data_IF_852080714703
#
_entry.id   IF_852080714703
#
_cell.length_a   1.000
_cell.length_b   1.000
_cell.length_c   1.000
_cell.angle_alpha   90.00
_cell.angle_beta   90.00
_cell.angle_gamma   90.00
#
_symmetry.space_group_name_H-M   'P 1'
#
loop_
_entity.id
_entity.type
_entity.pdbx_description
1 polymer ?
#
# COMPACT_ATOMS: atom_id res chain seq x y z
N UNK A 1 25.39 27.71 -10.91
CA UNK A 1 24.71 26.94 -9.60
C UNK A 1 23.18 26.86 -10.79
N UNK A 2 23.11 25.18 -10.56
CA UNK A 2 22.41 24.74 -11.76
C UNK A 2 20.73 24.96 -10.94
N UNK A 3 19.91 25.69 -12.06
CA UNK A 3 18.68 25.59 -11.77
C UNK A 3 17.92 24.50 -11.87
N UNK A 4 18.03 23.87 -12.83
CA UNK A 4 17.87 22.30 -13.02
C UNK A 4 17.58 21.13 -11.69
N UNK A 5 18.81 21.35 -10.84
CA UNK A 5 18.91 20.41 -9.45
C UNK A 5 17.38 20.86 -8.66
N UNK A 6 17.36 22.17 -8.05
CA UNK A 6 16.28 22.64 -7.64
C UNK A 6 14.79 22.63 -8.09
N UNK A 7 14.65 22.35 -9.56
CA UNK A 7 13.83 22.10 -10.06
C UNK A 7 13.49 20.67 -9.61
N UNK A 8 14.01 19.83 -10.03
CA UNK A 8 14.20 17.74 -9.27
C UNK A 8 13.62 18.21 -8.00
N UNK A 9 14.33 18.82 -6.86
CA UNK A 9 14.14 18.94 -5.57
C UNK A 9 12.76 19.29 -5.19
N UNK A 10 12.48 20.33 -5.80
CA UNK A 10 11.07 20.43 -5.42
C UNK A 10 9.82 19.80 -6.09
N UNK A 11 10.45 18.69 -7.11
CA UNK A 11 9.39 17.41 -7.70
C UNK A 11 9.44 16.90 -6.80
N UNK A 12 10.57 16.48 -6.53
CA UNK A 12 10.64 15.15 -5.42
C UNK A 12 9.95 15.33 -4.35
N UNK A 13 10.16 16.44 -3.85
CA UNK A 13 8.98 17.22 -1.95
C UNK A 13 7.77 17.22 -2.01
N UNK A 14 7.22 17.54 -3.48
CA UNK A 14 5.69 17.71 -4.00
C UNK A 14 5.61 15.87 -4.13
N UNK A 15 6.00 15.35 -4.69
CA UNK A 15 5.65 13.51 -4.87
C UNK A 15 5.52 13.01 -3.30
N UNK A 16 6.73 13.29 -2.62
CA UNK A 16 6.83 12.54 -1.24
C UNK A 16 5.29 13.47 -0.23
N UNK A 17 5.55 14.85 -0.50
CA UNK A 17 4.36 15.69 0.31
C UNK A 17 3.29 14.73 0.23
N UNK A 18 2.62 14.45 -1.17
CA UNK A 18 1.70 14.16 -1.66
C UNK A 18 1.23 12.46 -1.71
N UNK A 19 2.21 11.92 -1.10
CA UNK A 19 2.04 10.40 -1.12
C UNK A 19 1.69 10.82 0.59
N UNK A 20 2.03 11.13 1.12
CA UNK A 20 2.00 11.09 2.55
C UNK A 20 0.78 12.16 3.14
N UNK A 21 0.38 12.97 2.49
CA UNK A 21 -0.58 14.02 2.62
C UNK A 21 -2.00 13.09 2.55
N UNK A 22 -2.06 12.28 1.23
CA UNK A 22 -2.87 11.35 0.70
C UNK A 22 -3.70 10.09 1.64
N UNK A 23 -2.55 9.91 2.70
CA UNK A 23 -3.44 8.94 3.32
C UNK A 23 -4.29 9.61 4.69
N UNK A 24 -3.46 11.27 4.90
CA UNK A 24 -3.86 11.63 6.30
C UNK A 24 -5.45 12.38 5.51
N UNK A 25 -5.40 13.05 4.61
CA UNK A 25 -6.70 13.71 4.14
C UNK A 25 -7.93 12.57 3.93
N UNK A 26 -7.57 11.02 3.50
CA UNK A 26 -8.26 10.40 3.56
C UNK A 26 -9.05 9.47 4.84
N UNK A 27 -7.93 9.56 5.83
CA UNK A 27 -8.42 9.28 7.17
C UNK A 27 -9.38 10.62 7.64
N UNK A 28 -8.92 11.87 7.73
CA UNK A 28 -9.83 13.22 8.35
C UNK A 28 -11.22 13.07 7.52
N UNK A 29 -11.52 12.34 6.66
CA UNK A 29 -13.19 12.89 6.10
C UNK A 29 -14.27 11.61 6.45
N UNK A 30 -14.05 11.51 7.83
CA UNK A 30 -15.08 10.63 8.01
C UNK A 30 -15.04 9.04 7.81
N UNK A 31 -13.68 8.43 8.29
CA UNK A 31 -13.18 7.46 7.73
C UNK A 31 -14.14 6.12 7.24
N UNK A 32 -14.23 5.30 6.56
CA UNK A 32 -14.78 3.96 6.41
C UNK A 32 -14.37 3.29 7.43
N UNK A 33 -15.87 2.16 7.59
CA UNK A 33 -15.47 1.10 8.80
C UNK A 33 -13.67 0.71 8.75
N UNK A 34 -13.59 0.72 9.69
CA UNK A 34 -11.83 -0.05 10.20
C UNK A 34 -12.06 -1.05 9.23
N UNK A 35 -12.49 -2.38 8.82
CA UNK A 35 -13.06 -3.02 7.81
C UNK A 35 -12.49 -2.38 6.18
N UNK A 36 -12.86 -1.59 6.13
CA UNK A 36 -12.71 -0.89 4.41
C UNK A 36 -11.47 -0.54 4.89
N UNK A 37 -10.54 0.25 5.86
CA UNK A 37 -9.48 0.31 5.63
C UNK A 37 -8.67 -0.77 5.35
N UNK A 38 -8.77 -1.70 6.60
CA UNK A 38 -8.03 -2.95 6.76
C UNK A 38 -7.82 -3.32 4.95
N UNK A 39 -9.13 -3.55 4.50
CA UNK A 39 -9.11 -4.45 2.95
C UNK A 39 -8.49 -3.40 2.06
N UNK A 40 -8.26 -2.05 2.01
CA UNK A 40 -7.16 -1.18 1.37
C UNK A 40 -5.70 -1.92 1.38
N UNK A 41 -5.44 -1.80 2.55
CA UNK A 41 -3.81 -2.40 2.96
C UNK A 41 -3.69 -3.45 2.84
N UNK A 42 -4.87 -4.12 2.76
CA UNK A 42 -4.60 -5.85 2.30
C UNK A 42 -4.05 -6.11 0.56
N UNK A 43 -5.23 -4.95 -0.36
CA UNK A 43 -4.96 -5.14 -1.41
C UNK A 43 -3.60 -4.15 -1.83
N UNK A 44 -2.72 -3.35 -1.09
CA UNK A 44 -1.59 -3.02 -1.51
C UNK A 44 -0.78 -3.97 -0.87
N UNK A 45 -0.32 -5.19 -0.07
CA UNK A 45 -0.03 -6.49 0.08
C UNK A 45 0.38 -7.08 -0.64
N UNK A 46 -1.21 -7.57 -1.51
CA UNK A 46 -0.39 -8.36 -2.71
C UNK A 46 -0.21 -7.61 -4.01
N UNK A 47 -0.34 -6.32 -3.95
CA UNK A 47 0.50 -5.52 -5.12
C UNK A 47 2.04 -5.46 -4.72
N UNK A 48 2.14 -5.25 -3.38
CA UNK A 48 3.73 -5.16 -3.28
C UNK A 48 4.78 -7.04 -2.99
N UNK A 49 3.81 -7.95 -3.20
CA UNK A 49 4.06 -9.27 -3.42
C UNK A 49 4.52 -9.98 -5.20
N UNK A 50 3.14 -8.88 -5.43
CA UNK A 50 3.57 -8.93 -7.06
C UNK A 50 5.16 -8.33 -7.38
N UNK A 51 5.15 -6.82 -6.93
CA UNK A 51 6.17 -6.31 -7.14
C UNK A 51 7.93 -6.92 -6.46
N UNK A 52 7.56 -7.68 -5.51
CA UNK A 52 8.82 -8.53 -4.89
C UNK A 52 9.34 -9.39 -5.59
N UNK A 53 7.75 -10.11 -6.04
CA UNK A 53 8.52 -11.41 -7.32
C UNK A 53 9.26 -10.86 -8.53
N UNK A 54 8.68 -9.62 -9.43
CA UNK A 54 8.83 -9.24 -10.24
C UNK A 54 10.51 -8.22 -10.03
N UNK A 55 10.93 -8.44 -8.97
CA UNK A 55 12.56 -7.70 -8.62
C UNK A 55 12.93 -8.79 -7.63
N UNK A 56 12.61 -10.55 -8.05
CA UNK A 56 13.39 -11.37 -7.21
C UNK A 56 13.61 -11.37 -6.36
N UNK A 57 12.83 -10.84 -5.55
CA UNK A 57 13.26 -10.60 -3.86
C UNK A 57 12.50 -11.98 -2.99
N UNK A 58 11.58 -12.43 -3.89
CA UNK A 58 10.49 -13.61 -2.88
C UNK A 58 10.74 -14.75 -4.45
N UNK A 59 10.89 -15.96 -3.76
CA UNK A 59 10.94 -17.22 -5.09
C UNK A 59 8.83 -17.47 -5.61
N UNK A 60 8.25 -17.72 -6.01
CA UNK A 60 6.91 -18.17 -6.76
C UNK A 60 6.34 -18.86 -5.17
N UNK A 61 7.11 -19.85 -4.99
CA UNK A 61 6.42 -20.36 -3.68
C UNK A 61 6.56 -20.07 -2.83
N UNK A 62 7.28 -18.42 -2.40
CA UNK A 62 6.86 -17.58 -1.18
C UNK A 62 5.96 -17.05 -1.45
N UNK A 63 5.73 -16.34 -2.97
CA UNK A 63 4.62 -15.36 -3.08
C UNK A 63 3.35 -16.31 -2.95
N UNK A 64 2.85 -17.45 -3.52
CA UNK A 64 2.05 -17.79 -3.41
C UNK A 64 1.29 -18.44 -2.05
N UNK A 65 2.53 -18.61 -1.33
CA UNK A 65 2.40 -18.97 0.58
C UNK A 65 1.93 -17.58 1.16
N UNK A 66 2.07 -16.65 0.77
CA UNK A 66 1.98 -15.23 1.42
C UNK A 66 0.86 -14.76 0.53
N UNK A 67 0.38 -14.68 -0.50
CA UNK A 67 -1.15 -14.80 -0.64
C UNK A 67 -2.68 -15.88 -0.30
N UNK A 68 -1.84 -17.19 0.27
CA UNK A 68 -3.17 -17.30 1.02
C UNK A 68 -3.26 -17.34 1.91
N UNK A 69 -2.01 -17.00 2.97
CA UNK A 69 -2.09 -16.20 4.01
C UNK A 69 -2.93 -14.86 4.45
N UNK A 70 -2.60 -13.80 3.31
CA UNK A 70 -3.31 -12.69 3.00
C UNK A 70 -4.88 -12.77 2.78
N UNK A 71 -5.25 -13.41 2.10
CA UNK A 71 -6.84 -13.94 1.55
C UNK A 71 -7.29 -14.72 2.44
N UNK A 72 -6.68 -15.48 3.51
CA UNK A 72 -6.92 -16.10 5.05
C UNK A 72 -7.90 -15.00 5.83
N UNK A 73 -6.83 -14.20 6.19
CA UNK A 73 -6.96 -12.66 7.41
C UNK A 73 -8.10 -11.92 6.17
N UNK A 74 -7.88 -11.94 5.25
CA UNK A 74 -9.22 -11.21 4.52
C UNK A 74 -10.45 -11.80 4.89
N UNK A 75 -10.82 -12.95 4.71
CA UNK A 75 -11.91 -13.63 5.18
C UNK A 75 -12.12 -13.74 6.62
N UNK A 76 -11.43 -14.16 7.31
CA UNK A 76 -11.51 -13.56 8.85
C UNK A 76 -11.83 -12.03 9.73
N UNK A 77 -11.75 -11.24 8.70
CA UNK A 77 -12.15 -9.93 9.26
C UNK A 77 -13.67 -9.92 8.53
N UNK A 78 -14.04 -10.48 7.17
CA UNK A 78 -15.02 -10.00 6.38
C UNK A 78 -16.34 -11.04 7.48
N UNK A 79 -15.52 -12.17 7.97
CA UNK A 79 -16.27 -13.07 8.99
C UNK A 79 -16.63 -12.45 10.23
N UNK A 80 -15.53 -11.71 11.40
CA UNK A 80 -15.87 -10.44 12.36
C UNK A 80 -16.56 -9.62 11.88
N UNK A 81 -16.97 -9.01 10.68
CA UNK A 81 -17.37 -7.53 10.47
C UNK A 81 -18.78 -8.22 10.71
N UNK A 82 -19.55 -9.45 10.62
CA UNK A 82 -20.78 -10.08 10.27
C UNK A 82 -21.67 -10.64 11.86
#
# INVERSE_FOLDING_TARGET
>A
MSFLLWVIVGVMTAVVLGLLVRPLLRASAGGPTREAYDMQVYRDQLHELDVDLERGLITPQQQAAARTEIERRMLSIADAAN
#
